data_IF_698932791908
#
_entry.id   IF_698932791908
#
_cell.length_a   1.000
_cell.length_b   1.000
_cell.length_c   1.000
_cell.angle_alpha   90.00
_cell.angle_beta   90.00
_cell.angle_gamma   90.00
#
_symmetry.space_group_name_H-M   'P 1'
#
loop_
_entity.id
_entity.type
_entity.pdbx_description
1 polymer ?
#
# COMPACT_ATOMS: atom_id res chain seq x y z
N UNK A 1 9.37 -49.84 31.63
CA UNK A 1 8.76 -49.92 29.96
C UNK A 1 8.16 -48.63 29.63
N UNK A 2 7.00 -48.64 30.57
CA UNK A 2 6.03 -47.43 30.97
C UNK A 2 6.85 -45.81 30.29
N UNK A 3 8.45 -45.97 31.46
CA UNK A 3 9.05 -45.01 31.45
C UNK A 3 9.71 -44.00 30.46
N UNK A 4 10.14 -45.51 29.66
CA UNK A 4 10.55 -45.15 28.23
C UNK A 4 9.77 -44.15 27.18
N UNK A 5 8.46 -44.86 27.41
CA UNK A 5 7.39 -44.09 26.40
C UNK A 5 7.19 -42.29 27.08
N UNK A 6 7.27 -42.30 28.12
CA UNK A 6 7.24 -41.12 28.74
C UNK A 6 8.11 -40.40 28.23
N UNK A 7 9.34 -40.73 27.91
CA UNK A 7 10.48 -39.93 27.85
C UNK A 7 10.32 -39.51 26.18
N UNK A 8 9.55 -40.53 25.14
CA UNK A 8 9.14 -40.16 23.82
C UNK A 8 8.27 -38.95 23.69
N UNK A 9 7.53 -39.24 24.89
CA UNK A 9 6.21 -38.40 24.67
C UNK A 9 6.74 -36.53 25.04
N UNK A 10 7.20 -36.73 26.13
CA UNK A 10 8.08 -35.41 26.33
C UNK A 10 8.83 -35.16 24.56
N UNK A 11 9.55 -35.65 24.14
CA UNK A 11 10.42 -35.46 23.08
C UNK A 11 8.91 -34.41 22.32
N UNK A 12 8.01 -35.29 21.77
CA UNK A 12 7.25 -34.82 20.96
C UNK A 12 6.66 -33.46 21.70
N UNK A 13 7.01 -32.69 22.68
CA UNK A 13 6.07 -31.97 23.29
C UNK A 13 7.21 -30.78 22.93
N UNK A 14 8.39 -31.26 22.67
CA UNK A 14 9.75 -30.23 22.78
C UNK A 14 9.24 -29.95 21.14
N UNK A 15 8.97 -31.01 20.17
CA UNK A 15 9.23 -30.76 18.75
C UNK A 15 7.80 -29.54 18.47
N UNK A 16 6.69 -29.79 19.32
CA UNK A 16 5.63 -28.91 19.44
C UNK A 16 6.15 -27.18 19.38
N UNK A 17 7.01 -27.30 20.03
CA UNK A 17 7.13 -25.88 20.28
C UNK A 17 8.15 -25.37 19.31
N UNK A 18 8.64 -25.99 18.15
CA UNK A 18 9.34 -25.69 17.77
C UNK A 18 8.94 -24.47 16.83
N UNK A 19 7.26 -25.16 16.79
CA UNK A 19 6.49 -24.40 15.87
C UNK A 19 6.55 -23.03 16.02
N UNK A 20 7.45 -22.93 17.11
CA UNK A 20 7.30 -21.58 17.57
C UNK A 20 8.69 -20.88 17.18
N UNK A 21 9.13 -21.44 15.90
CA UNK A 21 9.56 -20.34 14.73
C UNK A 21 8.86 -19.69 14.73
N UNK A 22 7.88 -20.10 14.91
CA UNK A 22 6.75 -18.75 14.94
C UNK A 22 7.33 -17.77 15.88
N UNK A 23 8.10 -18.18 16.44
CA UNK A 23 8.65 -17.43 16.98
C UNK A 23 7.68 -16.79 18.27
N UNK A 24 8.11 -15.93 18.42
CA UNK A 24 7.84 -14.84 19.37
C UNK A 24 6.81 -14.23 19.24
N UNK A 25 5.83 -14.91 20.01
CA UNK A 25 4.17 -15.05 19.92
C UNK A 25 4.47 -13.50 20.83
N UNK A 26 5.09 -12.74 21.42
CA UNK A 26 4.48 -11.49 22.14
C UNK A 26 4.73 -10.36 21.18
N UNK A 27 5.80 -10.63 20.81
CA UNK A 27 6.19 -9.72 19.73
C UNK A 27 5.23 -9.86 18.21
N UNK A 28 5.26 -10.80 17.81
CA UNK A 28 4.24 -10.54 16.89
C UNK A 28 2.74 -10.53 16.45
N UNK A 29 2.28 -10.47 18.00
CA UNK A 29 1.18 -9.15 17.74
C UNK A 29 1.51 -8.38 17.65
N UNK A 30 2.24 -7.68 18.59
CA UNK A 30 2.41 -5.81 18.58
C UNK A 30 3.29 -5.78 16.85
N UNK A 31 3.95 -6.64 16.39
CA UNK A 31 4.30 -6.30 15.00
C UNK A 31 3.42 -6.16 14.44
N UNK A 32 2.45 -7.51 14.23
CA UNK A 32 1.49 -7.95 12.74
C UNK A 32 0.55 -6.67 13.18
N UNK A 33 0.22 -6.21 14.14
CA UNK A 33 -1.03 -5.07 14.81
C UNK A 33 -0.57 -3.53 13.80
N UNK A 34 0.45 -3.44 14.42
CA UNK A 34 0.98 -2.25 13.50
C UNK A 34 1.24 -2.24 11.98
N UNK A 35 1.24 -3.40 11.51
CA UNK A 35 1.74 -3.55 10.30
C UNK A 35 0.37 -3.47 9.41
N UNK A 36 -0.63 -4.00 10.14
CA UNK A 36 -1.96 -4.64 9.72
C UNK A 36 -2.70 -2.81 9.62
N UNK A 37 -2.41 -1.90 10.55
CA UNK A 37 -2.98 -0.71 10.77
C UNK A 37 -2.29 -0.13 9.22
N UNK A 38 -1.05 0.11 9.28
CA UNK A 38 -0.34 0.63 8.14
C UNK A 38 -0.60 0.37 6.40
N UNK A 39 -0.93 -0.86 6.58
CA UNK A 39 -1.38 -1.29 5.53
C UNK A 39 -3.11 -1.17 5.17
N UNK A 40 -3.84 -0.89 6.24
CA UNK A 40 -4.98 -0.59 6.07
C UNK A 40 -5.70 0.52 5.32
N UNK A 41 -4.67 1.21 6.08
CA UNK A 41 -4.84 2.78 5.43
C UNK A 41 -3.98 2.88 4.38
N UNK A 42 -3.11 2.26 3.54
CA UNK A 42 -2.55 2.67 2.63
C UNK A 42 -3.61 2.03 1.60
N UNK A 43 -4.42 0.63 1.73
CA UNK A 43 -5.62 -0.10 1.38
C UNK A 43 -6.70 1.22 0.81
N UNK A 44 -6.92 1.77 1.93
CA UNK A 44 -8.05 2.54 1.71
C UNK A 44 -8.07 4.20 1.13
N UNK A 45 -6.69 4.62 1.39
CA UNK A 45 -6.12 5.78 0.04
C UNK A 45 -5.86 5.59 -1.03
N UNK A 46 -5.16 3.96 -1.18
CA UNK A 46 -5.31 3.81 -2.72
C UNK A 46 -6.81 3.53 -3.14
N UNK A 47 -7.67 2.84 -2.23
CA UNK A 47 -8.65 2.61 -3.21
C UNK A 47 -9.59 3.94 -3.21
N UNK A 48 -9.20 4.76 -2.43
CA UNK A 48 -9.85 6.36 -2.70
C UNK A 48 -9.40 7.11 -4.12
N UNK A 49 -7.65 6.57 -4.13
CA UNK A 49 -6.75 7.48 -5.62
C UNK A 49 -7.67 6.60 -6.94
N UNK A 50 -8.01 5.04 -6.62
CA UNK A 50 -8.29 4.51 -7.63
C UNK A 50 -9.75 4.87 -8.15
N UNK A 51 -10.57 5.29 -7.14
CA UNK A 51 -12.29 5.90 -7.74
C UNK A 51 -11.54 7.22 -8.24
N UNK A 52 -11.26 7.81 -7.91
CA UNK A 52 -10.98 9.08 -8.77
C UNK A 52 -10.43 9.08 -9.77
N UNK A 53 -9.09 8.22 -10.27
CA UNK A 53 -8.92 8.32 -11.05
C UNK A 53 -9.72 7.85 -12.43
N UNK A 54 -10.20 6.29 -11.96
CA UNK A 54 -10.56 5.81 -12.74
C UNK A 54 -11.91 6.09 -13.24
N UNK A 55 -12.64 6.94 -12.18
CA UNK A 55 -13.61 7.64 -12.67
C UNK A 55 -13.53 8.96 -13.32
N UNK A 56 -12.59 9.29 -13.15
CA UNK A 56 -12.32 10.55 -14.14
C UNK A 56 -11.19 10.52 -15.10
N UNK A 57 -11.07 9.72 -15.82
CA UNK A 57 -9.50 9.37 -16.25
C UNK A 57 -9.02 10.42 -17.19
N UNK A 58 -10.25 10.39 -18.58
CA UNK A 58 -9.85 10.98 -19.88
C UNK A 58 -9.92 12.37 -19.38
N UNK A 59 -10.32 13.00 -18.32
CA UNK A 59 -10.60 14.17 -17.45
C UNK A 59 -8.97 14.83 -16.98
N UNK A 60 -8.40 13.34 -15.93
CA UNK A 60 -7.42 14.24 -15.34
C UNK A 60 -5.79 13.58 -16.27
N UNK A 61 -6.18 12.71 -17.34
CA UNK A 61 -5.34 13.23 -18.41
C UNK A 61 -4.70 14.26 -18.87
N UNK A 62 -5.88 15.02 -19.51
CA UNK A 62 -6.21 16.23 -19.77
C UNK A 62 -5.70 17.15 -19.13
N UNK A 63 -6.39 17.00 -17.81
CA UNK A 63 -5.77 18.26 -17.02
C UNK A 63 -4.15 18.31 -16.59
N UNK A 64 -3.44 17.03 -16.66
CA UNK A 64 -2.11 16.89 -16.82
C UNK A 64 -1.21 17.66 -17.83
N UNK A 65 -2.13 17.45 -18.86
CA UNK A 65 -1.39 18.01 -20.11
C UNK A 65 -1.60 19.68 -20.11
N UNK A 66 -2.41 20.62 -19.65
CA UNK A 66 -2.75 21.68 -19.39
C UNK A 66 -2.04 22.17 -17.86
N UNK A 67 -1.61 21.55 -16.64
CA UNK A 67 -1.09 21.63 -15.78
C UNK A 67 -2.09 21.96 -14.57
N UNK A 68 -2.86 21.77 -14.70
CA UNK A 68 -3.57 21.92 -13.58
C UNK A 68 -5.47 21.65 -14.45
N UNK A 69 -6.23 20.98 -12.61
CA UNK A 69 -7.62 21.14 -13.49
C UNK A 69 -8.33 20.34 -11.87
N UNK A 70 -9.66 20.11 -12.13
CA UNK A 70 -10.24 19.91 -10.94
C UNK A 70 -10.32 18.09 -10.41
N UNK A 71 -10.14 17.75 -11.54
CA UNK A 71 -10.25 15.96 -11.32
C UNK A 71 -8.86 15.60 -10.69
N UNK A 72 -8.02 16.39 -11.56
CA UNK A 72 -6.01 15.94 -11.15
C UNK A 72 -5.99 16.39 -9.54
N UNK A 73 -6.92 17.47 -9.08
CA UNK A 73 -6.68 18.44 -7.60
C UNK A 73 -7.26 16.98 -6.94
N UNK A 74 -8.29 16.79 -7.37
CA UNK A 74 -9.05 15.39 -6.42
C UNK A 74 -8.73 14.62 -6.24
N UNK A 75 -7.84 13.98 -6.98
CA UNK A 75 -7.21 12.98 -7.25
C UNK A 75 -5.94 12.86 -6.50
N UNK A 76 -4.80 14.29 -6.47
CA UNK A 76 -4.19 14.21 -5.57
C UNK A 76 -4.61 14.51 -4.24
N UNK A 77 -5.55 15.33 -3.53
CA UNK A 77 -6.60 15.29 -2.31
C UNK A 77 -6.55 13.98 -2.12
N UNK A 78 -7.19 12.80 -3.14
CA UNK A 78 -6.92 11.52 -2.30
C UNK A 78 -5.97 10.64 -1.97
N UNK A 79 -4.94 11.26 -2.40
CA UNK A 79 -3.76 10.40 -2.72
C UNK A 79 -2.91 11.22 -1.53
N UNK A 80 -3.36 12.41 -0.97
CA UNK A 80 -2.71 13.29 -0.17
C UNK A 80 -1.33 13.65 -0.53
N UNK A 81 -1.36 14.28 -1.30
CA UNK A 81 -0.14 14.98 -2.24
C UNK A 81 0.00 15.83 -1.18
N UNK A 82 1.29 16.59 -1.09
CA UNK A 82 1.15 18.20 -0.18
C UNK A 82 1.23 18.95 -1.36
N UNK A 83 0.13 19.79 -1.31
CA UNK A 83 0.09 20.87 -1.54
C UNK A 83 1.33 21.62 -2.48
N UNK A 84 2.46 21.64 -1.71
CA UNK A 84 3.73 22.62 -2.04
C UNK A 84 4.14 21.79 -3.13
N UNK A 85 4.28 20.71 -3.26
CA UNK A 85 4.63 19.85 -3.93
C UNK A 85 4.31 19.37 -5.14
N UNK A 86 3.10 20.07 -5.47
CA UNK A 86 1.97 19.23 -6.69
C UNK A 86 2.30 20.08 -7.86
N UNK A 87 2.99 21.56 -7.77
CA UNK A 87 3.53 21.71 -9.15
C UNK A 87 4.61 20.83 -10.02
N UNK A 88 5.85 20.24 -9.12
CA UNK A 88 6.78 19.82 -9.52
C UNK A 88 6.40 18.32 -10.09
N UNK A 89 5.09 18.21 -9.04
CA UNK A 89 4.95 16.36 -9.18
C UNK A 89 3.34 16.29 -10.47
N UNK A 90 3.34 17.60 -11.37
CA UNK A 90 2.69 17.64 -12.30
C UNK A 90 3.74 17.81 -13.61
N UNK A 91 4.79 18.64 -13.25
CA UNK A 91 5.82 18.54 -14.26
C UNK A 91 6.08 17.18 -14.51
N UNK A 92 6.15 16.00 -13.43
CA UNK A 92 6.75 14.62 -13.35
C UNK A 92 5.63 14.01 -14.22
N UNK A 93 4.30 14.23 -13.81
CA UNK A 93 3.26 13.64 -14.33
C UNK A 93 3.15 13.67 -15.95
N UNK A 94 3.72 15.02 -16.45
CA UNK A 94 3.89 15.53 -17.82
C UNK A 94 4.69 14.64 -18.81
N UNK A 95 6.15 14.67 -17.97
CA UNK A 95 7.01 14.13 -18.72
C UNK A 95 6.68 12.98 -19.00
N UNK A 96 6.40 11.89 -17.88
CA UNK A 96 5.21 10.63 -18.31
C UNK A 96 4.09 10.48 -18.65
N UNK A 97 3.67 11.08 -19.56
CA UNK A 97 2.62 11.44 -19.88
C UNK A 97 2.00 9.91 -20.47
N UNK A 98 3.05 9.66 -21.49
CA UNK A 98 3.00 8.34 -22.30
C UNK A 98 2.47 7.12 -21.66
N UNK A 99 3.38 6.85 -19.98
CA UNK A 99 3.32 5.53 -19.19
C UNK A 99 1.75 5.67 -19.01
N UNK A 100 1.65 7.04 -18.47
CA UNK A 100 -0.25 6.96 -17.52
C UNK A 100 -1.01 6.49 -19.31
N UNK A 101 -1.06 7.02 -20.19
CA UNK A 101 -2.33 6.97 -21.00
C UNK A 101 -2.75 5.89 -21.42
N UNK A 102 -2.44 4.86 -21.27
CA UNK A 102 -3.46 3.85 -21.52
C UNK A 102 -3.50 2.85 -20.28
N UNK A 103 -2.81 3.58 -18.83
CA UNK A 103 -2.22 3.05 -17.80
C UNK A 103 -3.22 3.39 -16.90
N UNK A 104 -3.97 3.28 -16.34
CA UNK A 104 -4.32 4.17 -14.98
C UNK A 104 -4.04 3.67 -13.59
N UNK A 105 -3.65 2.61 -13.74
CA UNK A 105 -2.58 1.52 -12.62
C UNK A 105 -1.29 2.15 -12.39
N UNK A 106 -0.63 2.66 -13.54
CA UNK A 106 0.45 3.77 -13.28
C UNK A 106 0.14 4.80 -13.07
N UNK A 107 -0.70 5.58 -12.88
CA UNK A 107 -0.89 6.76 -12.52
C UNK A 107 -1.59 6.89 -11.19
N UNK A 108 -2.24 5.87 -10.37
CA UNK A 108 -2.91 5.47 -9.20
C UNK A 108 -1.34 5.12 -8.63
N UNK A 109 -0.84 4.42 -9.12
CA UNK A 109 0.80 4.16 -8.22
C UNK A 109 1.33 5.76 -8.07
N UNK A 110 1.90 6.49 -9.11
CA UNK A 110 2.40 7.43 -9.35
C UNK A 110 1.99 8.45 -7.81
N UNK A 111 0.68 8.47 -8.24
CA UNK A 111 -0.24 9.16 -6.99
C UNK A 111 0.30 8.86 -5.85
N UNK A 112 0.18 7.67 -5.38
CA UNK A 112 0.45 6.96 -4.17
C UNK A 112 1.77 7.49 -3.92
N UNK A 113 3.04 7.43 -4.78
CA UNK A 113 4.25 7.78 -3.92
C UNK A 113 4.39 8.90 -3.93
N UNK A 114 3.92 10.00 -4.60
CA UNK A 114 3.54 11.49 -4.53
C UNK A 114 3.15 11.52 -3.10
N UNK A 115 2.37 10.84 -2.81
CA UNK A 115 1.73 11.07 -1.64
C UNK A 115 2.24 10.69 -0.20
N UNK A 116 3.68 9.90 -0.02
CA UNK A 116 4.05 9.60 0.93
C UNK A 116 5.46 10.56 1.74
#
# INVERSE_FOLDING_TARGET
>A
MTLRSLSIFVLLAGCSTDANHIGNPLLLPISGFGTAVENQEYTQRRGRVELAVKTNYPEILNEIRSGDGPSLRMAMDAAQVPVRDRPARITQLQGDLGLYSGNPGALVTALMVYGT
#
